data_IF_802454716490
#
_entry.id   IF_802454716490
#
_cell.length_a   1.000
_cell.length_b   1.000
_cell.length_c   1.000
_cell.angle_alpha   90.00
_cell.angle_beta   90.00
_cell.angle_gamma   90.00
#
_symmetry.space_group_name_H-M   'P 1'
#
loop_
_entity.id
_entity.type
_entity.pdbx_description
1 polymer ?
#
# COMPACT_ATOMS: atom_id res chain seq x y z
N UNK A 1 -17.15 3.61 12.34
CA UNK A 1 -16.05 3.74 12.61
C UNK A 1 -15.49 2.78 13.78
N UNK A 2 -15.74 2.92 14.97
CA UNK A 2 -15.67 2.46 16.45
C UNK A 2 -15.79 1.07 16.28
N UNK A 3 -16.68 0.45 15.78
CA UNK A 3 -17.52 -0.98 15.88
C UNK A 3 -16.71 -1.61 14.13
N UNK A 4 -16.37 -0.94 13.80
CA UNK A 4 -15.55 -1.86 12.38
C UNK A 4 -14.11 -2.02 13.23
N UNK A 5 -13.62 -1.41 14.27
CA UNK A 5 -12.23 -1.34 15.19
C UNK A 5 -12.24 -2.96 15.84
N UNK A 6 -13.67 -2.78 16.57
CA UNK A 6 -14.06 -3.84 17.44
C UNK A 6 -13.65 -4.90 16.16
N UNK A 7 -14.65 -5.66 15.23
CA UNK A 7 -14.90 -6.14 14.14
C UNK A 7 -12.94 -7.21 13.71
N UNK A 8 -12.58 -5.61 13.56
CA UNK A 8 -11.25 -5.78 13.18
C UNK A 8 -10.47 -6.44 14.61
N UNK A 9 -10.69 -6.15 15.63
CA UNK A 9 -9.50 -6.74 17.01
C UNK A 9 -9.94 -7.91 16.94
N UNK A 10 -11.14 -8.41 16.87
CA UNK A 10 -12.23 -9.62 16.83
C UNK A 10 -11.32 -10.74 16.33
N UNK A 11 -11.64 -10.15 14.78
CA UNK A 11 -10.45 -11.25 14.01
C UNK A 11 -8.81 -11.24 14.31
N UNK A 12 -8.10 -10.31 14.68
CA UNK A 12 -6.83 -10.16 15.45
C UNK A 12 -6.98 -11.24 16.67
N UNK A 13 -7.98 -10.94 17.62
CA UNK A 13 -7.89 -12.37 18.18
C UNK A 13 -8.19 -13.52 17.99
N UNK A 14 -8.70 -13.79 16.53
CA UNK A 14 -8.70 -15.05 15.95
C UNK A 14 -7.66 -15.71 15.46
N UNK A 15 -6.83 -14.69 14.91
CA UNK A 15 -5.55 -15.13 14.78
C UNK A 15 -4.52 -15.50 15.67
N UNK A 16 -4.36 -14.73 17.34
CA UNK A 16 -3.56 -15.68 18.21
C UNK A 16 -4.61 -16.73 19.21
N UNK A 17 -5.48 -17.15 19.06
CA UNK A 17 -6.19 -18.42 18.91
C UNK A 17 -5.68 -19.53 17.82
N UNK A 18 -5.70 -19.18 16.77
CA UNK A 18 -5.07 -20.10 15.64
C UNK A 18 -4.04 -20.44 15.79
N UNK A 19 -3.02 -19.62 16.25
CA UNK A 19 -1.52 -19.46 16.90
C UNK A 19 -1.55 -20.54 17.78
N UNK A 20 -2.15 -21.07 18.81
CA UNK A 20 -2.21 -21.50 19.91
C UNK A 20 -2.04 -20.51 21.07
N UNK A 21 -1.74 -19.08 20.62
CA UNK A 21 -1.52 -17.93 21.96
C UNK A 21 -2.46 -17.40 23.07
N UNK A 22 -2.49 -16.99 23.79
CA UNK A 22 -3.72 -16.42 24.78
C UNK A 22 -4.22 -15.01 24.38
N UNK A 23 -3.10 -14.39 23.88
CA UNK A 23 -3.51 -12.86 22.76
C UNK A 23 -2.38 -12.49 22.01
N UNK A 24 -2.77 -11.47 21.33
CA UNK A 24 -1.64 -11.02 20.16
C UNK A 24 -1.23 -10.03 21.04
N UNK A 25 -0.10 -9.60 20.73
CA UNK A 25 0.59 -8.35 20.98
C UNK A 25 1.20 -7.33 19.49
N UNK A 26 0.52 -6.43 19.14
CA UNK A 26 0.37 -5.95 18.22
C UNK A 26 1.10 -4.39 18.16
N UNK A 27 2.39 -4.19 17.33
CA UNK A 27 3.33 -2.85 17.79
C UNK A 27 3.77 -2.25 16.59
N UNK A 28 3.30 -2.37 15.67
CA UNK A 28 3.36 -1.68 14.40
C UNK A 28 2.40 -0.51 14.08
N UNK A 29 2.81 0.47 14.12
CA UNK A 29 1.87 1.45 13.70
C UNK A 29 0.72 1.77 13.19
N UNK A 30 0.74 0.75 12.13
CA UNK A 30 0.00 0.91 10.35
C UNK A 30 -1.22 0.03 11.27
N UNK A 31 -1.17 -1.30 12.04
CA UNK A 31 -1.83 -2.59 12.36
C UNK A 31 -2.27 -1.83 13.81
N UNK A 32 -1.38 -0.87 14.43
CA UNK A 32 -2.20 -0.82 16.03
C UNK A 32 -3.61 0.86 15.23
N UNK A 33 -3.29 1.74 14.23
CA UNK A 33 -4.14 2.52 13.53
C UNK A 33 -5.49 1.60 12.89
N UNK A 34 -5.24 0.17 11.81
CA UNK A 34 -6.46 -0.72 11.34
C UNK A 34 -6.85 -1.22 12.50
N UNK A 35 -6.25 -1.09 13.81
CA UNK A 35 -7.54 -1.51 14.84
C UNK A 35 -8.00 -0.95 15.76
N UNK A 36 -7.74 0.40 16.04
CA UNK A 36 -7.99 1.45 17.02
C UNK A 36 -8.46 2.75 16.51
N UNK A 37 -7.77 2.71 15.21
CA UNK A 37 -7.95 4.10 14.55
C UNK A 37 -6.97 4.98 14.99
N UNK A 38 -5.99 5.17 16.02
CA UNK A 38 -5.13 5.93 16.69
C UNK A 38 -4.06 5.86 15.62
N UNK A 39 -3.36 7.32 15.31
CA UNK A 39 -2.69 7.59 14.62
C UNK A 39 -1.54 8.35 15.71
N UNK A 40 -0.55 7.26 16.03
CA UNK A 40 0.16 7.78 16.99
C UNK A 40 1.94 7.37 16.52
N UNK A 41 2.84 8.19 17.16
CA UNK A 41 4.59 7.33 16.85
C UNK A 41 5.11 6.71 17.94
N UNK A 42 3.68 6.20 18.99
CA UNK A 42 4.50 5.48 20.29
C UNK A 42 2.96 4.77 20.86
N UNK A 43 2.48 3.83 20.08
CA UNK A 43 1.82 3.23 21.02
C UNK A 43 1.81 1.30 20.31
N UNK A 44 0.83 0.48 21.43
CA UNK A 44 1.43 -0.55 21.18
C UNK A 44 -0.66 -1.33 21.31
N UNK A 45 -1.00 -2.38 20.93
CA UNK A 45 -2.37 -2.93 21.59
C UNK A 45 -2.21 -4.87 22.10
N UNK A 46 -2.56 -5.09 22.95
CA UNK A 46 -2.84 -6.37 23.38
C UNK A 46 -4.01 -6.87 23.39
N UNK A 47 -4.58 -7.83 22.33
CA UNK A 47 -6.13 -8.46 22.01
C UNK A 47 -5.35 -9.63 22.68
N UNK A 48 -6.51 -9.66 24.07
CA UNK A 48 -6.27 -11.21 24.42
C UNK A 48 -7.78 -11.94 23.45
N UNK A 49 -7.47 -13.18 23.74
CA UNK A 49 -8.14 -14.19 23.00
C UNK A 49 -8.91 -15.48 23.97
N UNK A 50 -9.62 -15.28 24.79
CA UNK A 50 -11.21 -14.02 24.98
C UNK A 50 -10.07 -13.15 25.90
N UNK A 51 -11.03 -11.55 25.53
CA UNK A 51 -10.93 -10.89 26.50
C UNK A 51 -11.31 -9.68 26.31
N UNK A 52 -10.83 -8.40 27.03
CA UNK A 52 -10.75 -7.07 26.46
C UNK A 52 -9.67 -6.41 25.75
N UNK A 53 -9.49 -5.84 24.77
CA UNK A 53 -8.07 -5.67 23.94
C UNK A 53 -7.66 -4.34 25.08
N UNK A 54 -6.61 -3.96 25.18
CA UNK A 54 -5.93 -3.27 26.04
C UNK A 54 -5.20 -2.43 24.72
N UNK A 55 -4.88 -1.29 24.67
CA UNK A 55 -4.24 0.10 23.91
C UNK A 55 -3.13 1.04 24.92
N UNK A 56 -1.83 0.50 24.57
CA UNK A 56 -1.13 1.26 25.28
C UNK A 56 -1.07 2.42 24.28
N UNK A 57 -0.10 3.62 25.20
CA UNK A 57 0.46 5.08 24.19
C UNK A 57 0.99 5.95 25.30
N UNK A 58 2.13 6.72 25.18
CA UNK A 58 2.28 7.67 25.96
C UNK A 58 1.52 9.03 26.23
N UNK A 59 1.44 9.74 27.07
CA UNK A 59 1.08 10.98 27.46
C UNK A 59 0.55 11.82 26.25
N UNK A 60 1.41 12.42 25.42
CA UNK A 60 1.26 13.37 24.22
C UNK A 60 0.08 12.40 23.48
N UNK A 61 -0.39 11.05 23.20
CA UNK A 61 -1.62 10.79 23.15
C UNK A 61 -2.91 10.02 23.45
N UNK A 62 -2.79 10.54 25.05
CA UNK A 62 -3.22 9.63 25.52
C UNK A 62 -4.84 10.39 25.56
N UNK A 63 -5.09 11.36 25.35
CA UNK A 63 -6.03 12.90 25.50
C UNK A 63 -6.80 12.25 24.17
N UNK A 64 -6.26 11.60 22.79
CA UNK A 64 -6.24 11.77 21.71
C UNK A 64 -6.96 10.05 21.72
N UNK A 65 -6.34 9.25 22.37
CA UNK A 65 -6.71 7.72 22.46
C UNK A 65 -8.21 7.80 23.28
N UNK A 66 -8.30 8.55 24.84
CA UNK A 66 -9.79 8.54 25.20
C UNK A 66 -10.75 9.24 23.94
N UNK A 67 -10.78 10.35 23.08
CA UNK A 67 -11.60 10.74 22.68
C UNK A 67 -11.73 9.70 21.47
N UNK A 68 -10.79 9.28 21.17
CA UNK A 68 -11.19 8.37 19.41
C UNK A 68 -11.29 6.80 19.78
N UNK A 69 -11.05 6.45 20.75
CA UNK A 69 -10.79 4.83 21.34
C UNK A 69 -11.52 4.86 22.38
N UNK A 70 -12.97 5.36 22.78
CA UNK A 70 -13.69 4.83 24.09
C UNK A 70 -13.96 3.90 24.49
N UNK A 71 -14.24 2.45 23.85
CA UNK A 71 -14.76 1.43 23.60
C UNK A 71 -13.02 0.19 24.13
N UNK A 72 -12.14 0.89 23.98
CA UNK A 72 -10.70 0.21 24.26
C UNK A 72 -10.29 0.81 25.71
N UNK A 73 -9.97 -0.30 26.24
CA UNK A 73 -8.95 0.03 27.66
C UNK A 73 -7.69 0.90 27.43
N UNK A 74 -7.54 2.04 28.21
CA UNK A 74 -6.43 2.65 27.78
C UNK A 74 -5.21 2.80 29.14
N UNK A 75 -3.85 2.03 28.61
CA UNK A 75 -2.60 2.12 29.56
C UNK A 75 -2.10 4.06 28.85
N UNK A 76 -1.30 4.78 29.83
CA UNK A 76 -0.82 5.51 29.64
C UNK A 76 0.90 5.29 30.09
N UNK A 77 1.59 4.66 29.11
CA UNK A 77 2.80 4.20 29.51
C UNK A 77 3.73 5.00 28.33
N UNK A 78 5.06 4.67 29.46
CA UNK A 78 6.02 5.38 27.96
C UNK A 78 6.79 4.35 27.09
N UNK A 79 6.94 3.02 27.80
CA UNK A 79 7.08 1.94 27.10
C UNK A 79 5.87 0.82 26.91
N UNK A 80 5.59 1.27 25.68
CA UNK A 80 3.91 0.62 25.95
C UNK A 80 4.28 -0.81 25.33
N UNK A 81 5.02 -1.53 24.60
CA UNK A 81 5.43 -2.93 24.85
C UNK A 81 5.46 -3.20 25.67
N UNK A 82 6.64 -3.22 26.98
CA UNK A 82 6.88 -4.11 28.11
C UNK A 82 5.34 -4.03 28.95
N UNK A 83 4.50 -2.63 28.95
CA UNK A 83 3.78 -2.48 30.08
C UNK A 83 2.38 -3.41 29.73
N UNK A 84 2.43 -3.53 28.41
CA UNK A 84 1.72 -4.78 27.82
C UNK A 84 1.93 -5.94 28.14
N UNK A 85 3.09 -6.32 28.18
CA UNK A 85 3.92 -7.51 28.60
C UNK A 85 3.85 -8.07 29.56
N UNK A 86 4.16 -6.80 30.63
CA UNK A 86 3.32 -6.73 32.15
C UNK A 86 1.95 -7.47 32.50
N UNK A 87 1.31 -6.52 31.95
CA UNK A 87 -0.11 -6.84 31.94
C UNK A 87 -0.10 -8.40 31.51
N UNK A 88 0.34 -8.76 30.56
CA UNK A 88 -0.07 -10.17 30.22
C UNK A 88 0.24 -10.92 31.28
N UNK A 89 1.43 -10.51 31.88
CA UNK A 89 2.17 -11.31 33.03
C UNK A 89 0.82 -11.66 34.26
N UNK A 90 0.77 -10.32 34.69
CA UNK A 90 0.06 -10.38 35.86
C UNK A 90 -1.44 -10.79 35.81
N UNK A 91 -2.23 -10.66 34.23
CA UNK A 91 -3.52 -11.30 33.64
C UNK A 91 -3.37 -13.11 33.50
N UNK A 92 -2.14 -13.52 34.02
CA UNK A 92 -1.46 -14.74 34.07
C UNK A 92 -1.47 -15.30 32.57
N UNK A 93 -1.65 -14.96 31.57
CA UNK A 93 -1.54 -15.55 29.67
C UNK A 93 -0.18 -16.31 29.85
N UNK A 94 0.05 -16.76 29.48
CA UNK A 94 1.24 -18.34 29.21
C UNK A 94 1.78 -17.90 27.76
N UNK A 95 0.79 -17.69 27.09
CA UNK A 95 1.70 -17.16 25.32
C UNK A 95 1.03 -16.53 24.64
N UNK A 96 1.89 -15.26 24.32
CA UNK A 96 1.77 -14.20 23.76
C UNK A 96 2.32 -14.18 21.60
N UNK A 97 1.15 -14.12 21.12
CA UNK A 97 1.87 -13.83 19.69
C UNK A 97 2.04 -12.36 19.61
N UNK A 98 3.23 -12.37 18.82
CA UNK A 98 3.57 -10.95 18.40
C UNK A 98 4.27 -10.72 16.75
N UNK A 99 3.85 -9.18 15.89
CA UNK A 99 4.89 -9.18 14.98
C UNK A 99 6.12 -9.17 14.67
N UNK A 100 7.06 -10.82 14.75
CA UNK A 100 8.02 -10.93 14.85
C UNK A 100 8.77 -10.46 13.30
N UNK A 101 7.93 -10.18 12.34
CA UNK A 101 8.67 -9.66 10.86
C UNK A 101 8.88 -8.17 11.24
N UNK A 102 8.42 -7.23 12.33
CA UNK A 102 8.85 -5.73 12.62
C UNK A 102 9.33 -6.08 13.58
N UNK A 103 9.09 -6.03 15.06
CA UNK A 103 9.49 -6.30 15.78
C UNK A 103 11.23 -6.36 15.75
N UNK A 104 12.33 -5.45 16.32
CA UNK A 104 13.37 -5.34 15.91
C UNK A 104 13.86 -6.75 17.03
N UNK A 105 15.07 -7.25 16.97
CA UNK A 105 15.88 -8.68 18.08
C UNK A 105 16.03 -7.61 19.30
N UNK A 106 16.35 -6.63 18.98
CA UNK A 106 16.58 -5.53 20.28
C UNK A 106 15.18 -5.49 21.28
N UNK A 107 14.38 -5.25 20.62
CA UNK A 107 12.70 -4.95 21.22
C UNK A 107 12.33 -6.41 21.47
N UNK A 108 12.58 -6.99 21.16
CA UNK A 108 12.15 -8.62 21.27
C UNK A 108 12.95 -8.95 22.66
N UNK A 109 14.19 -9.23 22.90
CA UNK A 109 15.12 -9.44 23.86
C UNK A 109 15.20 -8.92 25.50
N UNK A 110 14.39 -7.44 24.68
CA UNK A 110 13.96 -6.65 26.03
C UNK A 110 12.72 -6.88 26.48
N UNK A 111 11.68 -7.16 25.50
CA UNK A 111 10.75 -8.10 26.11
C UNK A 111 10.89 -9.14 27.27
N UNK A 112 11.91 -10.06 26.52
CA UNK A 112 11.91 -11.56 26.97
C UNK A 112 12.78 -11.52 28.13
N UNK A 113 14.23 -10.49 28.24
CA UNK A 113 15.10 -10.21 29.16
C UNK A 113 14.44 -9.98 30.47
N UNK A 114 13.79 -11.09 31.30
CA UNK A 114 12.95 -10.52 32.66
C UNK A 114 14.00 -10.84 33.64
N UNK A 115 13.90 -10.38 35.12
CA UNK A 115 14.53 -11.04 36.21
C UNK A 115 14.37 -12.31 36.64
N UNK A 116 15.66 -12.90 36.85
CA UNK A 116 15.57 -14.46 37.21
C UNK A 116 15.01 -14.76 38.08
N UNK A 117 13.57 -15.77 37.68
CA UNK A 117 12.44 -16.11 38.58
C UNK A 117 11.10 -15.86 38.65
N UNK A 118 10.89 -14.43 37.33
CA UNK A 118 9.63 -13.76 37.09
C UNK A 118 9.68 -14.17 35.36
N UNK A 119 9.01 -15.57 35.41
CA UNK A 119 8.79 -15.70 33.76
C UNK A 119 7.87 -15.13 33.17
N UNK A 120 8.11 -14.21 31.93
CA UNK A 120 6.59 -13.11 31.72
C UNK A 120 5.93 -14.60 30.44
N UNK A 121 4.78 -14.26 29.68
CA UNK A 121 4.23 -15.24 28.83
C UNK A 121 5.78 -15.79 27.88
N UNK A 122 5.47 -16.51 27.34
CA UNK A 122 6.22 -16.68 25.70
C UNK A 122 5.77 -15.82 25.02
N UNK A 123 6.87 -15.74 24.22
CA UNK A 123 6.19 -14.53 23.03
C UNK A 123 6.57 -15.90 21.92
N UNK A 124 5.36 -15.91 21.14
CA UNK A 124 5.74 -16.57 19.75
C UNK A 124 5.65 -15.65 18.31
N UNK A 125 6.09 -15.97 17.46
CA UNK A 125 6.17 -15.34 16.19
C UNK A 125 4.46 -15.57 15.81
N UNK A 126 3.88 -14.60 14.79
CA UNK A 126 2.51 -14.56 14.76
C UNK A 126 3.21 -14.20 13.21
N UNK A 127 4.67 -14.04 12.21
CA UNK A 127 4.79 -13.30 11.41
C UNK A 127 3.81 -11.91 10.57
N UNK A 128 3.43 -12.33 9.61
CA UNK A 128 2.33 -11.39 9.05
C UNK A 128 0.99 -11.53 8.72
N UNK A 129 0.29 -12.52 9.84
CA UNK A 129 -0.82 -12.80 9.76
C UNK A 129 -1.87 -11.44 10.69
N UNK A 130 -1.45 -10.51 10.65
CA UNK A 130 -2.17 -9.07 11.65
C UNK A 130 -2.04 -8.42 9.97
N UNK A 131 -1.59 -8.50 9.24
CA UNK A 131 -1.22 -7.59 7.56
C UNK A 131 -2.51 -8.41 7.28
N UNK A 132 -2.17 -9.45 6.82
CA UNK A 132 -3.18 -10.41 6.04
C UNK A 132 -4.67 -9.81 6.35
N UNK A 133 -5.08 -9.45 7.63
CA UNK A 133 -5.95 -8.91 8.07
C UNK A 133 -6.79 -7.35 7.18
N UNK A 134 -5.40 -6.53 6.67
CA UNK A 134 -5.69 -5.85 5.66
C UNK A 134 -6.37 -5.79 4.83
N UNK A 135 -5.63 -6.92 4.11
CA UNK A 135 -5.68 -7.32 2.28
C UNK A 135 -7.04 -7.40 2.08
N UNK A 136 -8.41 -7.46 2.76
CA UNK A 136 -9.62 -7.50 2.14
C UNK A 136 -10.63 -6.04 2.85
N UNK A 137 -10.11 -5.44 2.32
CA UNK A 137 -10.54 -3.77 3.02
C UNK A 137 -12.89 -4.00 3.10
N UNK A 138 -12.90 -2.99 3.60
CA UNK A 138 -14.31 -2.66 4.05
C UNK A 138 -14.85 -1.61 3.63
N UNK A 139 -16.22 -1.50 3.05
CA UNK A 139 -16.31 -0.48 2.27
C UNK A 139 -15.97 0.92 2.80
N UNK A 140 -15.74 1.36 3.83
CA UNK A 140 -15.35 2.36 4.52
C UNK A 140 -13.75 2.49 3.89
N UNK A 141 -12.78 1.82 3.76
CA UNK A 141 -11.98 1.75 3.32
C UNK A 141 -12.35 1.69 1.95
N UNK A 142 -12.68 1.58 1.09
CA UNK A 142 -12.35 1.24 -0.09
C UNK A 142 -13.29 3.05 -0.53
N UNK A 143 -14.06 3.35 0.16
CA UNK A 143 -14.59 5.22 -0.43
C UNK A 143 -12.99 5.97 0.24
N UNK A 144 -12.36 5.75 1.15
CA UNK A 144 -11.31 6.85 1.24
C UNK A 144 -9.90 6.06 0.16
N UNK A 145 -9.98 4.91 -0.26
CA UNK A 145 -9.40 4.80 -1.02
C UNK A 145 -9.54 5.29 -2.51
N UNK A 146 -11.34 5.47 -3.20
CA UNK A 146 -11.59 6.07 -4.22
C UNK A 146 -11.38 7.70 -3.80
N UNK A 147 -11.51 8.85 -2.43
CA UNK A 147 -11.34 9.66 -2.41
C UNK A 147 -9.85 9.63 -2.94
N UNK A 148 -8.85 9.16 -2.47
CA UNK A 148 -7.50 9.52 -2.55
C UNK A 148 -7.05 9.53 -4.05
N UNK A 149 -7.73 8.14 -4.84
CA UNK A 149 -7.65 8.01 -6.48
C UNK A 149 -8.21 9.20 -6.91
N UNK A 150 -9.12 9.52 -6.49
CA UNK A 150 -10.07 11.17 -7.33
C UNK A 150 -9.43 12.28 -7.35
N UNK A 151 -8.13 12.86 -5.85
CA UNK A 151 -7.68 13.66 -5.69
C UNK A 151 -6.28 13.29 -6.56
N UNK A 152 -5.64 12.07 -6.76
CA UNK A 152 -4.38 12.13 -7.13
C UNK A 152 -4.70 12.24 -9.05
N UNK A 153 -6.16 11.46 -9.14
CA UNK A 153 -6.38 11.99 -11.01
C UNK A 153 -6.61 13.75 -10.75
N UNK A 154 -6.99 14.21 -10.32
CA UNK A 154 -7.56 16.08 -10.16
C UNK A 154 -6.22 16.45 -10.00
N UNK A 155 -5.56 16.46 -9.54
CA UNK A 155 -3.72 17.08 -9.24
C UNK A 155 -3.41 16.52 -10.69
N UNK A 156 -2.91 15.80 -11.16
CA UNK A 156 -2.58 15.44 -12.37
C UNK A 156 -3.06 16.16 -13.44
N UNK A 157 -4.53 16.04 -13.42
CA UNK A 157 -4.93 16.77 -14.61
C UNK A 157 -4.77 18.48 -14.34
N UNK A 158 -4.93 19.32 -13.20
CA UNK A 158 -4.72 20.57 -12.90
C UNK A 158 -3.38 20.80 -12.88
N UNK A 159 -2.25 20.05 -13.51
CA UNK A 159 -0.43 20.75 -13.21
C UNK A 159 -0.47 20.02 -15.09
N UNK A 160 -1.35 19.40 -15.28
CA UNK A 160 -1.04 18.71 -16.87
C UNK A 160 0.18 19.86 -18.23
N UNK A 161 -0.45 21.25 -17.54
CA UNK A 161 -0.30 22.13 -18.51
C UNK A 161 1.49 22.63 -18.25
N UNK A 162 1.72 22.01 -17.13
CA UNK A 162 3.08 22.12 -16.42
C UNK A 162 3.87 21.33 -17.08
N UNK A 163 3.44 20.04 -17.86
CA UNK A 163 4.66 19.35 -18.79
C UNK A 163 4.67 19.80 -20.06
N UNK A 164 6.01 20.75 -19.81
CA UNK A 164 6.65 21.76 -20.87
C UNK A 164 7.86 21.49 -21.18
N UNK A 165 8.50 21.99 -22.25
CA UNK A 165 9.66 22.17 -22.08
C UNK A 165 10.40 22.95 -21.49
N UNK A 166 11.57 22.58 -20.45
CA UNK A 166 12.40 23.72 -19.87
C UNK A 166 11.81 23.65 -18.36
N UNK A 167 10.61 23.17 -18.05
CA UNK A 167 10.51 22.99 -16.44
C UNK A 167 11.25 21.63 -16.04
N UNK A 168 12.00 21.17 -15.30
CA UNK A 168 12.54 20.26 -14.21
C UNK A 168 11.53 18.92 -14.22
N UNK A 169 11.81 17.80 -13.72
CA UNK A 169 11.03 17.01 -13.07
C UNK A 169 10.99 17.52 -11.79
N UNK A 170 11.78 17.76 -11.01
CA UNK A 170 11.29 18.31 -9.33
C UNK A 170 10.51 19.53 -9.47
N UNK A 171 10.75 20.13 -10.63
CA UNK A 171 9.92 21.46 -10.60
C UNK A 171 8.29 20.78 -10.79
N UNK A 172 8.18 19.66 -11.78
CA UNK A 172 6.72 19.11 -11.79
C UNK A 172 6.64 18.64 -10.67
N UNK A 173 7.19 17.83 -10.08
CA UNK A 173 6.93 16.61 -9.03
C UNK A 173 6.49 17.80 -7.64
N UNK A 174 6.91 18.28 -7.53
CA UNK A 174 6.43 19.61 -5.93
C UNK A 174 5.01 20.22 -6.71
N UNK A 175 5.12 20.65 -7.84
CA UNK A 175 4.10 21.19 -8.14
C UNK A 175 2.52 20.46 -8.04
N UNK A 176 2.77 18.99 -8.67
CA UNK A 176 1.78 18.14 -8.55
C UNK A 176 1.55 17.83 -6.97
N UNK A 177 2.61 17.67 -6.21
CA UNK A 177 2.32 17.13 -4.75
C UNK A 177 1.72 18.10 -3.77
N UNK A 178 2.03 19.31 -4.16
CA UNK A 178 1.20 20.34 -3.72
C UNK A 178 -0.22 20.94 -4.07
N UNK A 179 -0.29 20.12 -5.45
CA UNK A 179 -1.86 20.15 -5.88
C UNK A 179 -2.57 18.99 -4.85
N UNK A 180 -2.07 18.00 -4.55
CA UNK A 180 -3.49 17.15 -4.28
C UNK A 180 -3.09 17.61 -2.51
N UNK A 181 -2.23 18.34 -1.93
CA UNK A 181 -2.70 18.67 -0.73
C UNK A 181 -3.37 19.39 -0.39
N UNK A 182 -3.63 20.47 -1.79
CA UNK A 182 -4.45 22.07 -1.95
C UNK A 182 -5.68 21.49 -2.14
N UNK A 183 -5.88 20.25 -3.06
CA UNK A 183 -7.06 19.61 -2.72
C UNK A 183 -7.55 18.73 -1.51
N UNK A 184 -6.87 18.85 -0.93
CA UNK A 184 -7.44 18.12 0.75
C UNK A 184 -7.05 16.49 1.10
N UNK A 185 -5.92 16.37 0.01
CA UNK A 185 -5.04 14.95 0.82
C UNK A 185 -4.72 15.56 2.20
N UNK A 186 -4.73 13.77 3.10
CA UNK A 186 -3.69 14.40 4.42
C UNK A 186 -2.41 14.47 4.34
N UNK A 187 -2.00 13.84 3.00
CA UNK A 187 -0.16 14.02 2.55
C UNK A 187 -0.28 13.17 1.09
N UNK A 188 1.09 12.49 0.82
CA UNK A 188 1.37 11.93 0.04
C UNK A 188 1.56 10.34 0.23
N UNK A 189 1.11 9.67 -1.00
CA UNK A 189 1.18 8.17 -0.55
C UNK A 189 2.61 7.82 -0.45
N UNK A 190 3.25 8.29 -1.41
CA UNK A 190 4.88 7.93 -1.73
C UNK A 190 5.70 9.06 -2.18
N UNK A 191 6.42 9.44 -2.78
CA UNK A 191 7.75 10.75 -2.86
C UNK A 191 7.48 10.62 -4.59
N UNK A 192 6.73 11.15 -5.30
CA UNK A 192 6.17 11.02 -6.61
C UNK A 192 7.39 11.00 -7.15
N UNK A 193 7.41 9.87 -8.44
CA UNK A 193 8.26 9.93 -9.54
C UNK A 193 7.75 11.05 -10.69
N UNK A 194 9.18 11.49 -10.84
CA UNK A 194 8.66 11.84 -12.39
C UNK A 194 10.19 12.13 -13.46
N UNK A 195 10.23 11.32 -14.14
CA UNK A 195 11.00 10.23 -15.32
C UNK A 195 10.86 10.86 -16.56
N UNK A 196 12.09 11.70 -17.13
CA UNK A 196 12.04 11.84 -18.15
C UNK A 196 12.70 11.82 -19.41
N UNK A 197 12.57 11.73 -20.41
CA UNK A 197 13.64 10.82 -21.40
C UNK A 197 14.00 9.76 -21.17
N UNK A 198 16.04 9.79 -21.05
CA UNK A 198 16.25 8.94 -20.51
C UNK A 198 15.96 7.89 -19.57
N UNK A 199 15.91 9.28 -18.16
CA UNK A 199 15.40 8.54 -16.85
C UNK A 199 14.09 8.30 -17.11
N UNK A 200 13.54 7.71 -17.92
CA UNK A 200 11.91 6.70 -17.77
C UNK A 200 12.38 5.49 -17.66
N UNK A 201 13.60 5.23 -18.36
CA UNK A 201 14.25 3.39 -17.92
C UNK A 201 14.54 3.24 -16.68
N UNK A 202 14.42 4.22 -15.43
CA UNK A 202 14.26 3.83 -14.31
C UNK A 202 13.33 3.80 -13.28
N UNK A 203 12.75 2.94 -12.91
CA UNK A 203 11.48 2.45 -12.27
C UNK A 203 10.87 3.66 -11.71
N UNK A 204 12.50 3.45 -10.47
CA UNK A 204 11.92 4.26 -9.15
C UNK A 204 13.29 5.26 -9.25
N UNK A 205 13.18 6.23 -10.06
CA UNK A 205 13.50 7.32 -10.14
C UNK A 205 13.49 8.92 -9.53
N UNK A 206 14.20 9.44 -8.82
CA UNK A 206 14.29 10.37 -8.15
C UNK A 206 13.83 11.91 -9.06
N UNK A 207 13.05 12.09 -9.11
CA UNK A 207 13.07 13.80 -9.88
C UNK A 207 14.03 14.89 -9.35
N UNK A 208 14.86 15.06 -10.10
CA UNK A 208 15.95 15.73 -10.68
C UNK A 208 16.03 17.11 -11.28
N UNK A 209 17.03 17.94 -11.79
CA UNK A 209 17.00 19.16 -12.15
C UNK A 209 17.29 18.66 -13.79
N UNK A 210 17.07 17.17 -14.39
CA UNK A 210 16.66 17.38 -16.04
C UNK A 210 15.71 18.43 -16.37
N UNK A 211 15.97 19.00 -17.15
CA UNK A 211 14.59 19.55 -18.00
C UNK A 211 13.77 19.02 -18.88
N UNK A 212 12.40 19.16 -19.02
CA UNK A 212 12.42 18.11 -19.90
C UNK A 212 12.37 18.98 -21.78
N UNK A 213 12.64 18.39 -22.16
CA UNK A 213 12.91 17.87 -24.00
C UNK A 213 11.62 17.97 -25.03
N UNK A 214 11.69 18.60 -25.69
CA UNK A 214 10.72 18.60 -26.53
C UNK A 214 10.94 16.49 -27.50
N UNK A 215 10.35 16.16 -27.47
CA UNK A 215 10.63 14.18 -27.88
C UNK A 215 10.36 13.15 -26.77
N UNK A 216 10.53 13.81 -25.40
CA UNK A 216 10.32 12.88 -23.83
C UNK A 216 9.45 12.64 -24.15
N UNK A 217 9.37 11.10 -23.69
CA UNK A 217 8.42 10.60 -22.59
C UNK A 217 8.68 10.78 -21.06
N UNK A 218 7.28 11.30 -20.39
CA UNK A 218 7.36 12.15 -18.79
C UNK A 218 6.51 10.80 -18.64
N UNK A 219 7.20 9.73 -17.80
CA UNK A 219 6.48 8.95 -16.71
C UNK A 219 6.51 9.88 -15.52
N UNK A 220 5.02 9.89 -14.85
CA UNK A 220 4.61 10.64 -13.76
C UNK A 220 3.83 9.43 -13.09
N UNK A 221 4.62 9.15 -11.81
CA UNK A 221 3.91 8.21 -10.88
C UNK A 221 3.66 8.95 -9.56
N UNK A 222 2.52 8.66 -9.15
CA UNK A 222 1.85 9.85 -8.03
C UNK A 222 0.94 9.01 -7.26
N UNK A 223 0.63 9.08 -5.57
CA UNK A 223 -0.08 9.17 -5.39
C UNK A 223 -0.70 10.09 -4.30
N UNK A 224 -2.35 10.26 -3.55
CA UNK A 224 -2.65 11.23 -2.36
C UNK A 224 -2.90 9.98 -1.33
N UNK A 225 -2.95 10.71 -0.18
CA UNK A 225 -3.28 10.25 1.00
C UNK A 225 -4.86 10.87 1.60
N UNK A 226 -5.22 9.66 1.77
CA UNK A 226 -7.13 9.87 2.73
C UNK A 226 -7.23 9.15 3.52
N UNK A 227 -7.04 9.63 4.81
CA UNK A 227 -7.84 8.99 6.12
C UNK A 227 -6.55 7.87 6.16
N UNK A 228 -5.52 8.19 5.52
CA UNK A 228 -4.34 7.27 5.57
C UNK A 228 -4.18 6.15 5.00
N UNK A 229 -5.30 5.58 3.71
CA UNK A 229 -4.73 4.91 2.61
C UNK A 229 -4.60 5.68 1.36
N UNK A 230 -3.80 4.94 0.49
CA UNK A 230 -3.31 5.62 -0.31
C UNK A 230 -3.86 5.29 -1.68
N UNK A 231 -3.62 6.27 -2.56
CA UNK A 231 -3.77 6.02 -3.99
C UNK A 231 -2.38 5.87 -4.83
N UNK A 232 -2.86 4.82 -5.52
CA UNK A 232 -1.60 4.73 -7.08
C UNK A 232 -1.66 4.60 -7.66
N UNK A 233 -1.41 5.80 -8.73
CA UNK A 233 -0.65 5.88 -10.16
C UNK A 233 -0.28 6.31 -11.24
N UNK A 234 -0.16 5.62 -12.30
CA UNK A 234 1.37 5.79 -12.80
C UNK A 234 0.34 6.07 -15.13
N UNK A 235 1.57 7.42 -15.25
CA UNK A 235 0.86 7.81 -16.55
C UNK A 235 1.71 8.13 -16.77
N UNK A 236 2.14 8.26 -18.43
CA UNK A 236 3.10 8.45 -19.27
C UNK A 236 2.60 9.14 -20.28
N UNK A 237 3.23 10.32 -20.53
CA UNK A 237 3.15 11.32 -21.63
C UNK A 237 4.28 12.00 -22.45
N UNK A 238 3.67 12.16 -23.88
CA UNK A 238 4.58 12.59 -24.53
C UNK A 238 4.45 13.94 -25.02
N UNK A 239 6.00 14.28 -24.97
CA UNK A 239 6.04 15.97 -24.97
C UNK A 239 6.19 16.43 -26.43
N UNK A 240 5.42 16.71 -27.75
CA UNK A 240 5.36 16.54 -28.88
C UNK A 240 5.00 15.48 -29.27
N UNK A 241 5.48 14.88 -30.77
CA UNK A 241 5.56 14.31 -31.94
C UNK A 241 6.02 12.85 -31.18
N UNK A 242 5.95 11.87 -30.32
CA UNK A 242 6.35 10.63 -30.21
C UNK A 242 7.42 9.52 -31.92
N UNK A 243 8.25 9.11 -31.10
CA UNK A 243 8.62 8.69 -32.07
C UNK A 243 8.26 7.23 -32.67
N UNK A 244 8.71 6.65 -33.77
CA UNK A 244 8.07 4.96 -33.68
C UNK A 244 7.88 4.31 -32.32
N UNK A 245 9.24 4.31 -31.90
CA UNK A 245 9.44 3.21 -31.07
C UNK A 245 9.06 3.76 -29.65
N UNK A 246 8.44 4.71 -29.61
CA UNK A 246 8.21 5.35 -28.37
C UNK A 246 6.53 4.89 -28.26
N UNK A 247 6.07 5.13 -29.49
CA UNK A 247 4.56 4.57 -30.10
C UNK A 247 3.96 2.87 -29.60
N UNK A 248 5.54 2.54 -29.96
CA UNK A 248 5.34 0.65 -30.26
C UNK A 248 5.08 0.50 -28.37
N UNK A 249 6.32 0.68 -27.94
CA UNK A 249 6.20 0.56 -26.90
C UNK A 249 4.92 0.81 -25.92
N UNK A 250 4.36 2.24 -26.18
CA UNK A 250 3.52 2.75 -25.22
C UNK A 250 1.71 1.43 -25.84
N UNK A 251 1.95 1.18 -26.93
CA UNK A 251 0.88 0.19 -27.29
C UNK A 251 0.84 -0.72 -26.37
N UNK A 252 2.22 -1.81 -26.51
CA UNK A 252 2.68 -2.83 -25.84
C UNK A 252 1.90 -3.24 -24.61
N UNK A 253 2.52 -1.90 -23.74
CA UNK A 253 2.31 -1.44 -22.46
C UNK A 253 0.74 -1.36 -21.95
N UNK A 254 0.15 -0.57 -22.97
CA UNK A 254 -1.48 -0.30 -22.69
C UNK A 254 -2.14 -1.18 -23.13
N UNK A 255 -2.09 -2.38 -23.80
CA UNK A 255 -2.35 -4.01 -24.34
C UNK A 255 -2.52 -4.58 -23.11
N UNK A 256 -1.16 -4.78 -22.79
CA UNK A 256 -0.68 -5.98 -21.73
C UNK A 256 -1.50 -4.58 -19.92
N UNK A 257 -1.62 -4.04 -20.18
CA UNK A 257 -2.57 -3.29 -18.48
C UNK A 257 -3.60 -3.41 -18.82
N UNK A 258 -4.54 -3.34 -20.18
CA UNK A 258 -5.88 -3.52 -20.41
C UNK A 258 -6.01 -5.32 -20.48
N UNK A 259 -5.54 -6.05 -20.99
CA UNK A 259 -5.66 -7.36 -20.55
C UNK A 259 -5.36 -8.21 -18.93
N UNK A 260 -4.08 -7.62 -18.37
CA UNK A 260 -4.53 -7.63 -16.72
C UNK A 260 -5.84 -7.28 -15.84
N UNK A 261 -6.03 -5.89 -16.27
CA UNK A 261 -7.18 -5.69 -15.37
C UNK A 261 -8.50 -6.30 -16.06
N UNK A 262 -8.76 -7.08 -16.98
CA UNK A 262 -9.71 -7.57 -18.07
C UNK A 262 -9.70 -9.12 -17.36
N UNK A 263 -8.60 -9.36 -16.80
CA UNK A 263 -8.20 -10.60 -15.94
C UNK A 263 -8.60 -11.33 -14.69
N UNK A 264 -8.51 -9.84 -13.99
CA UNK A 264 -9.15 -9.73 -12.66
C UNK A 264 -10.45 -10.47 -12.16
N UNK A 265 -10.11 -11.49 -11.43
CA UNK A 265 -11.26 -12.12 -10.71
C UNK A 265 -11.32 -12.29 -9.21
N UNK A 266 -11.88 -12.75 -8.36
CA UNK A 266 -11.39 -13.61 -6.87
C UNK A 266 -11.35 -14.92 -7.74
N UNK A 267 -10.54 -15.62 -6.67
CA UNK A 267 -10.28 -16.73 -7.25
C UNK A 267 -8.91 -17.30 -8.08
N UNK A 268 -8.85 -15.44 -8.97
CA UNK A 268 -6.94 -15.87 -9.42
C UNK A 268 -6.31 -16.10 -8.82
N UNK A 269 -4.72 -16.98 -9.41
CA UNK A 269 -3.80 -16.52 -8.47
C UNK A 269 -3.08 -15.36 -9.02
N UNK A 270 -2.32 -15.09 -8.07
CA UNK A 270 -1.66 -13.45 -8.56
C UNK A 270 -0.48 -13.79 -9.35
N UNK A 271 0.45 -15.61 -9.52
CA UNK A 271 1.27 -15.38 -11.11
C UNK A 271 0.98 -15.48 -11.69
N UNK A 272 -0.81 -16.24 -12.07
CA UNK A 272 -1.09 -16.53 -13.24
C UNK A 272 -2.02 -15.18 -14.15
N UNK A 273 -2.27 -14.13 -12.67
CA UNK A 273 -2.69 -12.61 -13.50
C UNK A 273 -1.09 -11.73 -14.09
N UNK A 274 0.13 -11.99 -13.27
CA UNK A 274 1.12 -11.70 -13.57
C UNK A 274 1.52 -12.12 -15.26
N UNK A 275 1.21 -13.13 -15.60
CA UNK A 275 1.74 -13.68 -16.81
C UNK A 275 0.87 -13.39 -18.06
N UNK A 276 -0.29 -13.03 -17.62
CA UNK A 276 -1.08 -12.13 -18.34
C UNK A 276 -0.64 -10.93 -19.03
N UNK A 277 0.15 -10.16 -18.65
CA UNK A 277 0.55 -9.31 -18.92
C UNK A 277 1.64 -9.60 -18.92
N UNK A 278 2.37 -10.03 -18.99
CA UNK A 278 4.24 -10.67 -18.83
C UNK A 278 4.61 -11.60 -20.12
N UNK A 279 3.48 -12.09 -20.35
CA UNK A 279 3.95 -12.79 -21.73
C UNK A 279 3.69 -12.51 -23.23
N UNK A 280 2.44 -11.21 -22.82
CA UNK A 280 2.22 -10.43 -23.66
C UNK A 280 3.64 -9.27 -24.30
N UNK A 281 4.45 -9.13 -23.19
CA UNK A 281 5.12 -8.59 -23.65
C UNK A 281 6.68 -9.06 -24.10
N UNK A 282 6.89 -10.12 -23.18
CA UNK A 282 7.68 -11.42 -23.62
C UNK A 282 7.58 -11.57 -25.25
N UNK A 283 6.66 -11.35 -25.55
CA UNK A 283 5.87 -12.37 -26.78
C UNK A 283 6.48 -11.49 -28.24
N UNK A 284 6.45 -9.97 -27.69
CA UNK A 284 7.17 -8.88 -28.59
C UNK A 284 9.45 -8.76 -28.45
N UNK A 285 9.46 -9.31 -27.64
CA UNK A 285 10.65 -9.55 -27.44
C UNK A 285 11.32 -7.93 -26.42
N UNK A 286 10.22 -7.92 -25.40
CA UNK A 286 10.38 -6.93 -24.55
C UNK A 286 10.76 -7.30 -22.65
N UNK A 287 10.61 -8.59 -22.76
CA UNK A 287 10.29 -9.40 -21.52
C UNK A 287 11.72 -9.19 -20.53
N UNK A 288 12.76 -8.88 -21.24
CA UNK A 288 13.70 -8.37 -20.53
C UNK A 288 13.70 -7.25 -19.96
N UNK A 289 13.42 -6.44 -20.12
CA UNK A 289 13.09 -5.20 -19.94
C UNK A 289 11.66 -4.38 -18.82
N UNK A 290 11.12 -5.35 -18.35
CA UNK A 290 9.59 -5.71 -17.78
C UNK A 290 10.31 -6.68 -16.46
N UNK A 291 11.34 -5.83 -15.70
CA UNK A 291 11.92 -6.46 -14.26
C UNK A 291 10.88 -6.18 -12.55
N UNK A 292 9.82 -5.81 -13.20
CA UNK A 292 9.25 -5.83 -11.68
C UNK A 292 7.64 -6.60 -11.67
N UNK A 293 7.11 -7.10 -10.73
CA UNK A 293 6.01 -7.30 -10.74
C UNK A 293 4.97 -6.71 -11.13
N UNK A 294 3.63 -7.39 -11.68
CA UNK A 294 2.83 -6.73 -12.56
C UNK A 294 2.12 -5.38 -11.20
N UNK A 295 2.00 -5.79 -10.20
CA UNK A 295 1.67 -4.76 -8.98
C UNK A 295 1.51 -5.52 -7.59
N UNK A 296 0.93 -4.85 -6.73
CA UNK A 296 0.62 -4.90 -5.41
C UNK A 296 -0.76 -4.72 -4.75
N UNK A 297 -0.74 -5.14 -3.68
CA UNK A 297 -2.04 -4.68 -2.92
C UNK A 297 -2.08 -3.11 -2.24
N UNK A 298 -3.17 -2.01 -1.94
CA UNK A 298 -2.66 -0.84 -1.99
C UNK A 298 -3.79 -0.64 -0.63
N UNK A 299 -3.29 0.00 0.44
CA UNK A 299 -4.04 0.63 1.71
C UNK A 299 -3.60 1.75 2.77
N UNK A 300 -3.32 1.09 3.98
CA UNK A 300 -2.68 1.91 5.02
C UNK A 300 -0.78 1.97 4.40
N UNK A 301 -0.61 1.16 4.34
CA UNK A 301 0.36 1.40 3.39
C UNK A 301 0.61 1.50 1.36
N UNK A 302 1.44 1.87 1.48
CA UNK A 302 1.58 1.66 -0.44
C UNK A 302 1.52 0.26 -1.05
N UNK A 303 2.67 -0.75 -0.14
CA UNK A 303 2.77 -1.75 -0.39
C UNK A 303 2.01 -2.59 0.62
N UNK A 304 0.85 -3.16 0.01
CA UNK A 304 0.13 -4.63 0.73
C UNK A 304 0.31 -5.95 0.26
N UNK A 305 -0.20 -6.53 0.92
CA UNK A 305 -0.61 -7.87 0.23
C UNK A 305 -1.74 -7.87 -0.67
N UNK A 306 -1.97 -8.17 -1.25
CA UNK A 306 -1.12 -9.98 -1.99
C UNK A 306 -0.17 -8.60 -3.43
N UNK A 307 0.82 -9.34 -3.27
CA UNK A 307 2.21 -8.90 -4.49
C UNK A 307 1.50 -9.87 -5.22
N UNK A 308 1.85 -9.05 -6.86
CA UNK A 308 1.21 -9.64 -7.84
C UNK A 308 2.39 -9.57 -8.80
N UNK A 309 2.84 -11.47 -9.11
CA UNK A 309 4.39 -11.53 -9.31
C UNK A 309 4.79 -12.95 -9.67
N UNK A 310 5.23 -12.93 -10.78
CA UNK A 310 5.73 -14.69 -11.42
C UNK A 310 5.79 -15.66 -10.29
N UNK A 311 7.03 -14.79 -9.52
CA UNK A 311 7.12 -15.92 -8.11
C UNK A 311 6.52 -15.58 -7.10
N UNK A 312 4.92 -15.12 -7.28
CA UNK A 312 4.56 -15.10 -5.78
C UNK A 312 3.15 -16.06 -5.83
N UNK A 313 3.24 -16.62 -4.96
CA UNK A 313 1.78 -17.14 -4.08
C UNK A 313 0.83 -16.59 -3.82
N UNK A 314 -0.32 -16.69 -4.04
CA UNK A 314 -1.54 -16.29 -2.96
C UNK A 314 -2.92 -15.98 -4.39
N UNK A 315 -4.32 -16.22 -3.71
CA UNK A 315 -5.17 -15.65 -4.30
C UNK A 315 -5.42 -14.52 -4.37
N UNK A 316 -6.56 -13.90 -5.21
CA UNK A 316 -7.69 -12.85 -5.02
C UNK A 316 -8.71 -12.68 -4.32
N UNK A 317 -9.18 -12.43 -3.70
CA UNK A 317 -10.08 -11.97 -3.07
C UNK A 317 -11.12 -11.24 -3.25
N UNK A 318 -12.47 -11.26 -2.94
CA UNK A 318 -13.30 -10.06 -2.85
C UNK A 318 -12.70 -8.95 -1.99
N UNK A 319 -12.88 -7.66 -2.31
CA UNK A 319 -12.92 -6.13 -1.90
C UNK A 319 -11.10 -6.14 -2.09
N UNK A 320 -10.37 -6.98 -2.28
CA UNK A 320 -8.92 -6.40 -2.23
C UNK A 320 -8.36 -5.58 -3.41
N UNK A 321 -8.26 -3.81 -3.01
CA UNK A 321 -7.35 -3.03 -3.95
C UNK A 321 -5.99 -3.65 -4.31
N UNK A 322 -5.69 -3.65 -5.53
CA UNK A 322 -4.91 -3.91 -6.11
C UNK A 322 -4.15 -2.75 -7.39
N UNK A 323 -2.93 -3.15 -7.90
CA UNK A 323 -2.64 -2.21 -8.82
C UNK A 323 -2.55 -3.12 -9.65
N UNK A 324 -2.49 -2.51 -10.76
CA UNK A 324 -1.74 -2.82 -12.68
C UNK A 324 -0.91 -2.39 -13.32
N UNK A 325 0.77 -2.33 -13.44
CA UNK A 325 1.43 -1.37 -13.39
C UNK A 325 2.51 -1.98 -14.08
N UNK A 326 1.74 -2.76 -15.76
CA UNK A 326 3.30 -3.41 -16.16
C UNK A 326 4.02 -2.21 -16.74
N UNK A 327 5.41 -2.38 -17.32
CA UNK A 327 5.73 -1.31 -18.16
C UNK A 327 7.35 -2.28 -18.66
N UNK A 328 7.60 -1.16 -19.56
CA UNK A 328 8.69 -1.51 -20.51
C UNK A 328 9.90 -0.05 -20.22
N UNK A 329 10.93 -0.52 -19.72
CA UNK A 329 12.45 -0.16 -19.48
C UNK A 329 13.67 -0.21 -20.82
N UNK A 330 13.78 0.63 -21.05
CA UNK A 330 14.99 0.45 -22.29
C UNK A 330 16.23 1.32 -21.62
N UNK A 331 17.23 0.90 -20.99
CA UNK A 331 18.29 1.45 -20.67
C UNK A 331 18.93 2.76 -21.66
N UNK A 332 19.41 3.92 -21.23
CA UNK A 332 19.68 5.14 -21.75
C UNK A 332 18.56 5.76 -23.10
N UNK A 333 17.53 4.95 -23.46
CA UNK A 333 16.19 5.79 -24.01
C UNK A 333 14.79 6.18 -23.45
N UNK A 334 14.40 5.57 -22.30
CA UNK A 334 13.13 5.72 -21.61
C UNK A 334 12.95 5.09 -21.27
N UNK A 335 11.08 4.91 -20.70
CA UNK A 335 10.45 3.28 -20.25
C UNK A 335 9.22 4.41 -20.33
N UNK A 336 8.23 3.11 -20.77
CA UNK A 336 6.71 3.65 -20.37
C UNK A 336 5.99 2.70 -19.42
N UNK A 337 5.38 3.21 -18.26
CA UNK A 337 4.39 2.12 -17.33
C UNK A 337 3.05 3.54 -17.46
N UNK A 338 1.86 2.60 -17.55
CA UNK A 338 0.89 2.92 -17.26
C UNK A 338 0.18 1.99 -15.95
N UNK A 339 -0.55 2.41 -15.27
CA UNK A 339 -1.08 1.94 -13.92
C UNK A 339 -2.26 2.17 -13.40
N UNK A 340 -3.37 1.60 -12.76
CA UNK A 340 -4.34 2.11 -12.32
C UNK A 340 -4.25 1.04 -10.93
N UNK A 341 -5.23 1.78 -9.95
CA UNK A 341 -5.51 0.75 -8.82
C UNK A 341 -7.25 0.49 -9.53
N UNK A 342 -7.44 -0.32 -8.63
CA UNK A 342 -8.67 -1.26 -8.83
C UNK A 342 -9.13 -2.08 -7.46
N UNK A 343 -10.49 -2.10 -7.46
CA UNK A 343 -10.66 -3.62 -6.35
C UNK A 343 -11.32 -4.24 -7.11
N UNK A 344 -10.81 -5.70 -6.72
CA UNK A 344 -11.36 -6.88 -6.75
C UNK A 344 -12.95 -7.04 -6.42
N UNK A 345 -13.98 -7.18 -7.24
CA UNK A 345 -15.24 -7.39 -7.03
C UNK A 345 -15.18 -8.71 -7.30
N UNK A 346 -16.34 -9.47 -6.27
CA UNK A 346 -17.05 -10.52 -7.25
C UNK A 346 -18.59 -10.10 -7.27
N UNK A 347 -18.47 -10.41 -8.77
CA UNK A 347 -20.13 -9.84 -9.31
C UNK A 347 -21.13 -11.20 -9.32
N UNK A 348 -22.36 -10.64 -10.06
CA UNK A 348 -23.07 -11.98 -9.49
C UNK A 348 -23.12 -13.07 -11.07
N UNK A 349 -23.00 -14.18 -10.53
CA UNK A 349 -22.14 -15.16 -11.48
C UNK A 349 -20.93 -15.76 -11.47
N UNK A 350 -20.13 -16.22 -12.30
CA UNK A 350 -18.59 -16.83 -11.92
C UNK A 350 -17.78 -15.73 -12.58
N UNK A 351 -17.96 -14.50 -13.12
CA UNK A 351 -17.25 -13.54 -13.58
C UNK A 351 -17.44 -12.63 -12.28
N UNK A 352 -16.41 -12.63 -11.96
CA UNK A 352 -16.07 -11.17 -11.32
C UNK A 352 -15.28 -10.28 -12.18
N UNK A 353 -15.49 -8.75 -11.41
CA UNK A 353 -14.85 -8.05 -12.07
C UNK A 353 -13.98 -6.77 -11.43
N UNK A 354 -12.77 -5.93 -12.08
CA UNK A 354 -12.21 -5.47 -11.25
C UNK A 354 -13.21 -3.95 -11.52
N UNK A 355 -13.37 -3.21 -10.19
CA UNK A 355 -13.65 -1.98 -9.84
C UNK A 355 -12.51 -0.93 -10.01
N UNK A 356 -12.45 0.12 -10.87
CA UNK A 356 -11.28 1.10 -11.41
C UNK A 356 -11.46 1.86 -10.51
N UNK A 357 -10.50 2.34 -9.43
CA UNK A 357 -10.35 3.90 -8.73
C UNK A 357 -9.49 4.67 -10.00
N UNK A 358 -8.81 4.50 -10.19
CA UNK A 358 -8.31 5.78 -11.24
C UNK A 358 -9.37 5.63 -12.15
N UNK A 359 -9.41 6.98 -12.91
CA UNK A 359 -10.59 7.37 -13.89
C UNK A 359 -9.54 8.13 -14.72
N UNK A 360 -8.16 8.55 -14.43
CA UNK A 360 -7.30 9.17 -15.81
C UNK A 360 -7.52 8.22 -17.15
N UNK A 361 -7.57 8.61 -18.61
CA UNK A 361 -7.57 7.91 -19.72
C UNK A 361 -6.16 7.56 -19.39
N UNK A 362 -5.84 6.14 -20.34
CA UNK A 362 -4.91 5.46 -20.37
C UNK A 362 -4.34 5.62 -22.02
N UNK A 363 -4.76 6.56 -22.86
CA UNK A 363 -4.58 6.92 -23.91
C UNK A 363 -3.02 8.09 -24.48
N UNK A 364 -2.55 7.38 -24.81
CA UNK A 364 -1.05 8.68 -24.96
C UNK A 364 -1.36 10.22 -24.92
N UNK A 365 -1.44 10.74 -24.18
CA UNK A 365 -1.24 12.13 -23.96
C UNK A 365 0.13 12.74 -24.81
N UNK A 366 -0.05 13.76 -25.54
CA UNK A 366 0.60 14.31 -26.20
C UNK A 366 0.54 15.72 -26.23
N UNK A 367 1.44 16.53 -25.81
CA UNK A 367 1.52 17.61 -25.23
C UNK A 367 2.27 18.77 -26.17
#
# INVERSE_FOLDING_TARGET
MPQMHAVRRDRAAAVAAGLGADAVLVTSGVNVRYLTGLVSSNSAVLIPAPGTAVLATDSRYAGTAERGCPEIELLVERDVARALIDLARAGGLGTVAFEDHVMTVHAHRELTGGEPGQAGPELIGAGSAVDQLRMVKDEEEITLLERACSITAQAFSAVLDRLRPGVTEREYALALERTMIDLGADGLAFDSIVASGPNGAIPHHIPGGRRFEPGDLVTVDCGAQCGGYHADMTRTVALGKPSAWQREIYQIVTEAQAAGVAAVRPGMDVSDLDAVARDMIEATGHGGHFGHGLGHGVGLEIHEAPIIGYDRDGTLQDRVPITIEPGIYLPDRGGVRIEDTLVVRAGAGAAGSAQPLTTITRELLVL
#
